data_IF_085504689851
#
_entry.id   IF_085504689851
#
_cell.length_a   1.000
_cell.length_b   1.000
_cell.length_c   1.000
_cell.angle_alpha   90.00
_cell.angle_beta   90.00
_cell.angle_gamma   90.00
#
_symmetry.space_group_name_H-M   'P 1'
#
loop_
_entity.id
_entity.type
_entity.pdbx_description
1 polymer ?
2 water ?
#
# COMPACT_ATOMS: atom_id res chain seq x y z
N UNK A 3 7.73 16.98 -12.14
CA UNK A 3 6.55 16.44 -11.47
C UNK A 3 6.37 14.96 -11.70
N UNK A 4 7.07 14.38 -12.66
CA UNK A 4 6.93 12.93 -12.85
C UNK A 4 7.49 12.18 -11.65
N UNK A 5 8.63 12.61 -11.08
CA UNK A 5 9.13 11.92 -9.90
C UNK A 5 8.17 12.07 -8.74
N UNK A 6 7.47 13.18 -8.61
CA UNK A 6 6.50 13.29 -7.53
C UNK A 6 5.35 12.35 -7.71
N UNK A 7 4.90 12.16 -8.96
CA UNK A 7 3.84 11.16 -9.19
C UNK A 7 4.34 9.76 -8.86
N UNK A 8 5.55 9.41 -9.30
CA UNK A 8 6.13 8.12 -8.97
C UNK A 8 6.17 7.97 -7.44
N UNK A 9 6.63 8.98 -6.71
CA UNK A 9 6.75 8.90 -5.29
C UNK A 9 5.40 8.68 -4.63
N UNK A 10 4.39 9.36 -5.10
CA UNK A 10 3.07 9.22 -4.51
C UNK A 10 2.51 7.81 -4.75
N UNK A 11 2.67 7.32 -5.98
CA UNK A 11 2.24 5.99 -6.32
C UNK A 11 2.97 4.94 -5.50
N UNK A 12 4.28 5.15 -5.29
CA UNK A 12 5.05 4.21 -4.49
C UNK A 12 4.56 4.21 -3.04
N UNK A 13 4.32 5.40 -2.53
CA UNK A 13 3.84 5.46 -1.16
C UNK A 13 2.49 4.75 -1.04
N UNK A 14 1.58 5.02 -1.97
CA UNK A 14 0.26 4.40 -1.96
C UNK A 14 0.39 2.89 -2.07
N UNK A 15 1.26 2.44 -2.98
CA UNK A 15 1.42 1.00 -3.13
C UNK A 15 1.90 0.36 -1.85
N UNK A 16 2.85 1.00 -1.18
CA UNK A 16 3.35 0.42 0.08
C UNK A 16 2.24 0.35 1.10
N UNK A 17 1.45 1.41 1.21
CA UNK A 17 0.35 1.44 2.15
C UNK A 17 -0.68 0.39 1.86
N UNK A 18 -1.00 0.25 0.58
CA UNK A 18 -2.02 -0.74 0.21
C UNK A 18 -1.52 -2.14 0.49
N UNK A 19 -0.26 -2.43 0.22
CA UNK A 19 0.28 -3.77 0.51
C UNK A 19 0.17 -4.04 2.01
N UNK A 20 0.41 -3.03 2.85
CA UNK A 20 0.35 -3.27 4.28
C UNK A 20 -1.11 -3.48 4.71
N UNK A 21 -2.00 -2.73 4.06
CA UNK A 21 -3.42 -2.90 4.37
C UNK A 21 -3.90 -4.30 3.96
N UNK A 22 -3.43 -4.76 2.81
CA UNK A 22 -3.75 -6.14 2.43
C UNK A 22 -3.24 -7.11 3.49
N UNK A 23 -2.04 -6.92 4.01
CA UNK A 23 -1.47 -7.82 5.01
C UNK A 23 -2.33 -7.81 6.26
N UNK A 24 -2.77 -6.62 6.66
CA UNK A 24 -3.62 -6.48 7.83
C UNK A 24 -4.91 -7.23 7.61
N UNK A 25 -5.56 -6.99 6.46
CA UNK A 25 -6.88 -7.58 6.23
C UNK A 25 -6.81 -9.07 6.02
N UNK A 26 -5.76 -9.58 5.39
CA UNK A 26 -5.51 -11.02 5.34
C UNK A 26 -5.47 -11.66 6.71
N UNK A 27 -4.69 -10.99 7.55
CA UNK A 27 -4.57 -11.52 8.95
C UNK A 27 -5.89 -11.47 9.64
N UNK A 28 -6.73 -10.46 9.39
CA UNK A 28 -8.03 -10.39 9.99
C UNK A 28 -8.95 -11.49 9.45
N UNK A 29 -8.86 -11.79 8.16
CA UNK A 29 -9.65 -12.85 7.57
C UNK A 29 -9.30 -14.17 8.25
N UNK A 30 -8.01 -14.34 8.62
CA UNK A 30 -7.61 -15.58 9.29
C UNK A 30 -8.21 -15.69 10.67
N UNK A 31 -8.82 -14.64 11.21
CA UNK A 31 -9.53 -14.81 12.52
C UNK A 31 -10.88 -15.42 12.28
#
# INVERSE_FOLDING_TARGET
>A
MDQLNALLASLEAENKQLKAKVEELLAKVGE
#
